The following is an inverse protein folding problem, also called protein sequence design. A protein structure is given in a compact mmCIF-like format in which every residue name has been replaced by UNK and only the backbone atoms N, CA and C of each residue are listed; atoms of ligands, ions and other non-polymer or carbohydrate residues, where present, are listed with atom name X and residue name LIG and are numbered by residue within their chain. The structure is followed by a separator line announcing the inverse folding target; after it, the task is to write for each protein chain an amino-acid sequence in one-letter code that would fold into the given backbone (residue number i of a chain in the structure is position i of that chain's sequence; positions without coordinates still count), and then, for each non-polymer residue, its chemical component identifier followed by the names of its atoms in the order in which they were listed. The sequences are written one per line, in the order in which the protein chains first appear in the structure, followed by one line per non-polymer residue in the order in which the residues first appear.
data_IF_191972981630
#
_entry.id   IF_191972981630
#
_cell.length_a   1.000
_cell.length_b   1.000
_cell.length_c   1.000
_cell.angle_alpha   90.00
_cell.angle_beta   90.00
_cell.angle_gamma   90.00
#
_symmetry.space_group_name_H-M   'P 1'
#
loop_
_entity.id
_entity.type
_entity.pdbx_description
1 polymer ?
#
# COMPACT_ATOMS: atom_id res chain seq x y z
N UNK A 1 -4.72 28.82 -29.71
CA UNK A 1 -3.65 27.99 -28.68
C UNK A 1 -2.95 28.49 -27.82
N UNK A 2 -3.41 28.48 -26.72
CA UNK A 2 -2.41 28.81 -25.67
C UNK A 2 -0.94 28.58 -25.71
N UNK A 3 0.15 29.31 -26.19
CA UNK A 3 1.66 28.94 -25.60
C UNK A 3 1.68 28.76 -24.40
N UNK A 4 1.99 27.65 -23.41
CA UNK A 4 2.45 27.36 -22.33
C UNK A 4 3.79 27.84 -22.05
N UNK A 5 3.93 28.69 -21.08
CA UNK A 5 4.78 29.16 -20.58
C UNK A 5 6.52 28.15 -20.28
N UNK A 6 7.29 28.41 -21.13
CA UNK A 6 8.68 27.50 -21.36
C UNK A 6 8.52 27.02 -19.86
N UNK A 7 8.26 27.42 -18.32
CA UNK A 7 8.36 26.78 -17.18
C UNK A 7 7.73 25.65 -17.20
N UNK A 8 6.65 25.35 -17.42
CA UNK A 8 5.68 24.02 -17.99
C UNK A 8 6.05 23.45 -18.45
N UNK A 9 6.40 23.52 -19.45
CA UNK A 9 7.24 22.37 -20.50
C UNK A 9 8.37 21.51 -19.74
N UNK A 10 9.31 22.56 -18.74
CA UNK A 10 9.97 22.20 -17.98
C UNK A 10 9.74 21.08 -17.09
N UNK A 11 8.80 21.24 -16.39
CA UNK A 11 7.95 21.02 -15.23
C UNK A 11 7.32 19.61 -15.54
N UNK A 12 6.63 19.72 -16.90
CA UNK A 12 6.34 18.35 -17.09
C UNK A 12 7.23 17.53 -17.40
N UNK A 13 8.35 17.61 -18.20
CA UNK A 13 9.84 16.91 -18.85
C UNK A 13 10.12 16.51 -17.05
N UNK A 14 10.32 17.25 -16.20
CA UNK A 14 11.23 16.74 -14.91
C UNK A 14 10.47 15.71 -14.07
N UNK A 15 8.54 16.02 -13.74
CA UNK A 15 8.00 15.25 -13.50
C UNK A 15 7.79 13.84 -14.33
N UNK A 16 7.74 13.71 -15.73
CA UNK A 16 8.16 12.40 -16.58
C UNK A 16 9.20 11.90 -15.92
N UNK A 17 10.44 12.60 -16.53
CA UNK A 17 11.54 12.16 -15.81
C UNK A 17 11.33 11.38 -14.34
N UNK A 18 10.65 11.86 -13.46
CA UNK A 18 10.77 11.81 -12.04
C UNK A 18 10.15 10.35 -12.17
N UNK A 19 9.07 9.98 -12.68
CA UNK A 19 7.97 8.60 -12.60
C UNK A 19 8.93 7.41 -13.61
N UNK A 20 9.40 8.25 -14.51
CA UNK A 20 10.04 6.82 -15.24
C UNK A 20 11.29 6.72 -14.43
N UNK A 21 12.12 7.67 -13.77
CA UNK A 21 13.13 7.61 -12.55
C UNK A 21 12.64 6.54 -11.69
N UNK A 22 11.47 6.43 -10.93
CA UNK A 22 10.81 5.71 -9.92
C UNK A 22 10.52 4.78 -10.28
N UNK A 23 10.19 4.53 -11.52
CA UNK A 23 10.23 3.15 -12.11
C UNK A 23 11.05 2.16 -11.97
N UNK A 24 12.03 2.76 -12.67
CA UNK A 24 13.32 2.23 -13.38
C UNK A 24 14.21 1.87 -11.51
N UNK A 25 14.81 2.77 -10.94
CA UNK A 25 14.84 2.52 -9.91
C UNK A 25 14.17 1.59 -8.51
N UNK A 26 13.05 1.44 -8.97
CA UNK A 26 11.92 1.00 -8.21
C UNK A 26 11.93 1.03 -6.76
N UNK A 27 11.72 2.62 -6.85
CA UNK A 27 10.86 3.53 -5.91
C UNK A 27 9.79 3.79 -5.14
N UNK A 28 8.87 3.17 -6.06
CA UNK A 28 7.59 3.32 -5.56
C UNK A 28 7.04 2.78 -4.46
N UNK A 29 7.48 2.02 -3.78
CA UNK A 29 7.59 1.99 -2.02
C UNK A 29 8.09 3.09 -1.41
N UNK A 30 9.31 3.27 -1.68
CA UNK A 30 9.64 4.62 -0.89
C UNK A 30 8.20 5.69 -0.50
N UNK A 31 8.33 6.34 -2.59
CA UNK A 31 7.19 7.45 -2.30
C UNK A 31 6.11 6.90 -1.62
N UNK A 32 5.58 5.91 -1.81
CA UNK A 32 4.43 5.44 -0.95
C UNK A 32 4.31 5.16 -0.01
N UNK A 33 5.40 5.01 1.08
CA UNK A 33 5.20 5.03 1.93
C UNK A 33 5.67 6.27 2.62
N UNK A 34 6.23 7.58 2.23
CA UNK A 34 6.65 8.37 2.57
C UNK A 34 5.12 9.38 1.84
N UNK A 35 4.33 8.71 1.09
CA UNK A 35 3.52 9.97 1.10
C UNK A 35 2.21 9.67 2.34
N UNK A 36 2.31 8.19 2.52
CA UNK A 36 1.22 7.83 3.22
C UNK A 36 1.70 8.15 4.91
N UNK A 37 2.98 7.71 5.26
CA UNK A 37 3.43 8.93 6.47
C UNK A 37 3.33 9.96 6.63
N UNK A 38 3.31 11.03 5.50
CA UNK A 38 3.26 12.38 5.55
C UNK A 38 1.63 12.62 5.76
N UNK A 39 1.08 11.33 5.32
CA UNK A 39 -0.71 12.31 4.95
C UNK A 39 -1.22 12.17 6.61
N UNK A 40 -0.17 10.89 7.29
CA UNK A 40 -1.28 10.70 8.84
C UNK A 40 -0.65 11.50 9.95
N UNK A 41 1.08 12.30 9.45
CA UNK A 41 1.77 13.04 9.83
C UNK A 41 0.38 14.17 10.44
N UNK A 42 0.07 14.89 9.16
CA UNK A 42 -0.41 16.22 8.76
C UNK A 42 -1.87 16.15 9.05
N UNK A 43 -2.52 14.60 8.84
CA UNK A 43 -3.91 14.70 9.34
C UNK A 43 -4.24 14.65 11.01
N UNK A 44 -3.10 13.93 11.90
CA UNK A 44 -2.63 14.36 13.08
C UNK A 44 -2.91 16.04 13.34
N UNK A 45 -1.59 16.30 13.06
CA UNK A 45 -1.73 17.79 12.95
C UNK A 45 -2.23 18.65 13.11
N UNK A 46 -3.21 18.62 11.71
CA UNK A 46 -4.68 19.46 11.33
C UNK A 46 -5.58 19.17 12.50
N UNK A 47 -5.53 17.96 13.05
CA UNK A 47 -6.88 17.87 13.97
C UNK A 47 -6.14 18.49 15.29
N UNK A 48 -4.87 18.17 15.59
CA UNK A 48 -4.74 18.58 16.94
C UNK A 48 -4.08 20.09 17.17
N UNK A 49 -3.67 20.90 16.44
CA UNK A 49 -3.55 21.91 15.88
C UNK A 49 -4.30 22.93 16.11
N UNK A 50 -5.59 22.66 16.16
CA UNK A 50 -6.93 23.41 16.58
C UNK A 50 -7.04 23.41 17.73
N UNK A 51 -6.60 22.56 18.71
CA UNK A 51 -7.13 22.35 20.29
C UNK A 51 -5.60 22.79 20.57
N UNK A 52 -4.36 22.86 20.55
CA UNK A 52 -3.17 23.12 21.15
C UNK A 52 -2.28 24.07 20.38
N UNK A 53 -1.06 24.38 21.10
CA UNK A 53 -0.24 25.20 20.36
C UNK A 53 0.02 24.46 19.24
N UNK A 54 0.98 24.97 18.07
CA UNK A 54 1.09 24.16 17.11
C UNK A 54 2.85 23.45 17.16
N UNK A 55 3.42 23.98 18.06
CA UNK A 55 4.96 23.46 18.44
C UNK A 55 4.47 22.04 19.13
N UNK A 56 3.48 22.06 19.97
CA UNK A 56 2.73 20.64 20.93
C UNK A 56 2.39 19.61 19.76
N UNK A 57 1.43 20.36 18.79
CA UNK A 57 0.76 19.72 18.03
C UNK A 57 1.21 18.43 17.08
N UNK A 58 2.85 19.21 16.61
CA UNK A 58 3.68 18.73 15.96
C UNK A 58 4.38 17.28 16.53
N UNK A 59 5.04 17.55 17.73
CA UNK A 59 5.44 16.38 18.23
C UNK A 59 4.71 15.59 19.25
N UNK A 60 3.50 16.16 19.29
CA UNK A 60 2.33 14.45 19.76
C UNK A 60 1.87 14.09 18.39
N UNK A 61 2.05 15.16 16.87
CA UNK A 61 1.58 14.22 15.98
C UNK A 61 2.69 12.92 15.72
N UNK A 62 3.83 13.54 15.68
CA UNK A 62 5.05 12.64 15.24
C UNK A 62 5.14 11.05 16.17
N UNK A 63 4.43 11.39 17.52
CA UNK A 63 4.46 10.54 18.92
C UNK A 63 3.19 9.47 17.86
N UNK A 64 2.07 9.64 17.73
CA UNK A 64 1.13 8.90 17.38
C UNK A 64 1.55 8.08 16.19
N UNK A 65 2.32 9.15 14.98
CA UNK A 65 2.58 8.62 14.29
C UNK A 65 3.23 6.90 14.79
N UNK A 66 4.58 7.38 15.21
CA UNK A 66 5.53 6.21 15.64
C UNK A 66 4.61 5.35 16.69
N UNK A 67 3.63 5.16 17.72
CA UNK A 67 2.70 4.34 18.25
C UNK A 67 2.21 3.54 17.22
N UNK A 68 1.32 4.53 16.38
CA UNK A 68 0.73 3.36 15.29
C UNK A 68 1.68 2.62 14.68
N UNK A 69 2.78 3.15 14.14
CA UNK A 69 3.63 2.92 13.30
C UNK A 69 3.79 1.08 13.57
N UNK A 70 4.64 1.07 15.01
CA UNK A 70 5.38 0.65 16.00
C UNK A 70 4.01 -0.92 15.90
N UNK A 71 2.55 -0.27 16.69
CA UNK A 71 1.07 -1.17 16.48
C UNK A 71 1.19 -2.10 15.64
N UNK A 72 1.24 -0.93 14.43
CA UNK A 72 1.15 -1.95 13.00
C UNK A 72 1.84 -2.77 12.85
N UNK A 73 3.13 -2.80 12.84
CA UNK A 73 4.25 -3.28 12.56
C UNK A 73 4.07 -4.31 13.78
N UNK A 74 3.86 -4.27 14.93
CA UNK A 74 3.83 -5.63 15.95
C UNK A 74 2.16 -6.44 15.57
N UNK A 75 1.48 -5.83 15.05
CA UNK A 75 0.39 -6.84 14.85
C UNK A 75 0.31 -7.40 13.18
N UNK A 76 1.17 -6.66 12.65
CA UNK A 76 0.98 -7.94 11.31
C UNK A 76 2.84 -9.03 11.63
N UNK A 77 3.42 -8.47 12.23
CA UNK A 77 4.62 -9.39 12.49
C UNK A 77 3.72 -10.83 14.16
N UNK A 78 2.91 -10.65 14.58
CA UNK A 78 2.14 -11.48 15.49
C UNK A 78 1.08 -11.94 14.51
N UNK A 79 0.73 -11.73 13.21
CA UNK A 79 0.22 -11.75 12.46
C UNK A 79 0.50 -13.11 11.55
N UNK A 80 1.45 -12.64 10.77
CA UNK A 80 2.54 -13.77 10.32
C UNK A 80 2.77 -15.11 10.84
N UNK A 81 3.22 -14.62 11.97
CA UNK A 81 3.92 -15.79 13.11
C UNK A 81 2.36 -16.64 13.60
N UNK A 82 1.45 -16.01 13.63
CA UNK A 82 0.08 -16.94 13.80
C UNK A 82 -0.78 -17.95 12.34
N UNK A 83 -0.22 -16.85 10.98
CA UNK A 83 -0.60 -17.49 9.74
C UNK A 83 0.36 -18.89 9.24
N UNK A 84 1.68 -18.79 10.10
CA UNK A 84 2.21 -20.48 10.28
C UNK A 84 1.94 -21.31 10.68
N UNK A 85 1.09 -21.44 12.14
CA UNK A 85 0.04 -22.73 12.62
C UNK A 85 -0.88 -22.11 12.24
N UNK A 86 -1.58 -21.39 12.00
CA UNK A 86 -3.11 -21.39 11.84
C UNK A 86 -3.56 -21.79 10.31
N UNK A 87 -2.48 -21.96 9.56
CA UNK A 87 -2.72 -21.92 7.68
C UNK A 87 -3.03 -23.46 7.76
N UNK A 88 -1.80 -24.48 7.77
CA UNK A 88 -2.18 -25.90 8.29
C UNK A 88 -3.52 -26.53 8.66
N UNK A 89 -4.25 -26.07 9.74
CA UNK A 89 -5.30 -26.07 10.60
C UNK A 89 -6.26 -25.93 9.86
N UNK A 90 -6.43 -24.92 9.33
CA UNK A 90 -7.62 -24.36 8.33
C UNK A 90 -7.56 -25.68 7.57
N UNK A 91 -6.66 -25.50 6.57
CA UNK A 91 -6.48 -27.01 5.38
C UNK A 91 -6.49 -27.88 6.00
N UNK A 92 -6.81 -28.91 6.87
CA UNK A 92 -6.70 -29.96 7.65
C UNK A 92 -8.46 -30.44 7.33
N UNK A 93 -9.19 -29.18 7.92
CA UNK A 93 -10.93 -28.75 8.13
C UNK A 93 -11.75 -28.96 7.13
N UNK A 94 -10.70 -28.11 6.35
CA UNK A 94 -11.61 -27.58 4.83
C UNK A 94 -11.54 -28.26 4.03
N UNK A 95 -10.26 -29.49 3.64
CA UNK A 95 -10.13 -30.11 2.35
C UNK A 95 -11.19 -31.58 2.65
N UNK A 96 -11.56 -32.60 3.90
CA UNK A 96 -12.11 -33.24 3.83
C UNK A 96 -13.88 -33.29 3.36
N UNK A 97 -14.66 -31.79 3.92
CA UNK A 97 -15.71 -31.56 2.94
C UNK A 97 -15.49 -31.25 1.40
N UNK A 98 -14.67 -30.33 1.15
CA UNK A 98 -14.30 -30.30 -0.22
C UNK A 98 -14.40 -31.30 -1.26
N UNK A 99 -13.48 -32.43 -0.53
CA UNK A 99 -13.48 -34.06 -1.09
C UNK A 99 -14.65 -34.24 -1.68
N UNK A 100 -15.35 -34.44 0.12
CA UNK A 100 -16.75 -35.00 -0.56
C UNK A 100 -17.54 -34.07 -1.73
N UNK A 101 -17.42 -33.03 -1.52
CA UNK A 101 -18.56 -32.05 -2.36
C UNK A 101 -17.85 -32.36 -3.74
N UNK A 102 -16.65 -32.63 -4.14
CA UNK A 102 -15.94 -33.19 -4.98
C UNK A 102 -16.58 -34.17 -5.82
N UNK A 103 -16.32 -35.62 -5.14
CA UNK A 103 -16.78 -36.46 -5.28
C UNK A 103 -18.52 -36.77 -5.90
N UNK A 104 -19.19 -35.81 -5.00
CA UNK A 104 -20.51 -35.71 -5.49
C UNK A 104 -20.92 -35.13 -6.66
N UNK A 105 -19.85 -34.02 -6.99
CA UNK A 105 -20.63 -33.44 -8.45
C UNK A 105 -19.28 -33.70 -9.31
N UNK A 106 -18.63 -34.77 -9.27
CA UNK A 106 -17.30 -34.94 -10.46
C UNK A 106 -16.26 -34.06 -11.00
N UNK A 107 -15.88 -32.73 -10.22
CA UNK A 107 -15.22 -32.18 -10.30
C UNK A 107 -13.63 -32.84 -10.35
N UNK A 108 -13.17 -32.51 -10.50
CA UNK A 108 -11.35 -33.39 -11.07
C UNK A 108 -10.87 -31.67 -10.45
N UNK A 109 -10.28 -32.18 -9.06
CA UNK A 109 -9.49 -31.41 -8.45
C UNK A 109 -8.11 -31.47 -8.83
N UNK A 110 -7.17 -30.60 -8.58
CA UNK A 110 -5.91 -30.42 -9.39
C UNK A 110 -4.86 -31.29 -8.28
N UNK A 111 -5.52 -32.16 -7.27
CA UNK A 111 -4.87 -32.67 -5.96
C UNK A 111 -5.76 -34.31 -5.43
N UNK A 112 -4.97 -35.09 -5.41
CA UNK A 112 -5.73 -36.33 -5.05
C UNK A 112 -6.01 -36.73 -3.96
N UNK A 113 -5.03 -36.12 -2.56
CA UNK A 113 -5.70 -36.27 -1.70
C UNK A 113 -4.75 -35.00 -0.40
N UNK A 114 -5.30 -35.10 0.47
CA UNK A 114 -4.63 -34.42 1.51
C UNK A 114 -3.65 -34.57 1.27
N UNK A 115 -2.51 -35.73 1.24
CA UNK A 115 -0.98 -35.34 1.63
C UNK A 115 -0.47 -34.12 0.65
N UNK A 116 -1.04 -34.52 -0.49
CA UNK A 116 -0.47 -33.82 -2.05
C UNK A 116 -0.41 -32.29 -1.86
N UNK A 117 -2.03 -32.10 -1.47
CA UNK A 117 -2.05 -30.48 -1.65
C UNK A 117 -1.52 -29.83 -0.16
N UNK A 118 -1.58 -30.39 1.17
CA UNK A 118 -0.99 -30.19 1.84
C UNK A 118 0.90 -29.63 1.61
N UNK A 119 1.34 -31.09 0.81
CA UNK A 119 2.78 -30.86 0.60
C UNK A 119 3.10 -29.86 -0.19
N UNK A 120 1.99 -29.53 -1.69
CA UNK A 120 2.10 -28.09 -2.53
C UNK A 120 2.19 -27.19 -1.73
N UNK A 121 1.49 -26.99 -0.57
CA UNK A 121 1.14 -25.59 0.01
C UNK A 121 2.10 -25.73 0.97
N UNK A 122 2.63 -26.77 1.51
CA UNK A 122 3.93 -26.45 2.41
C UNK A 122 4.95 -26.03 1.40
N UNK A 123 5.09 -26.58 0.63
CA UNK A 123 6.71 -26.81 -0.28
C UNK A 123 6.55 -25.41 -1.12
N UNK A 124 5.52 -24.52 -1.57
CA UNK A 124 5.07 -23.11 -1.66
C UNK A 124 5.51 -22.47 -0.94
N UNK A 125 5.14 -22.65 0.04
CA UNK A 125 5.35 -21.80 1.16
C UNK A 125 7.17 -22.41 1.61
N UNK A 126 7.99 -23.09 2.04
CA UNK A 126 8.97 -23.26 1.76
C UNK A 126 9.93 -23.25 0.89
N UNK A 127 9.32 -22.77 -0.22
CA UNK A 127 10.34 -22.59 -1.88
C UNK A 127 9.99 -20.86 -1.31
N UNK A 128 9.06 -19.84 -0.90
CA UNK A 128 9.03 -19.04 -1.01
C UNK A 128 9.88 -18.40 0.34
N UNK A 129 9.63 -19.51 1.90
CA UNK A 129 10.48 -19.35 2.49
C UNK A 129 12.08 -18.91 2.42
N UNK A 130 12.58 -20.31 1.52
CA UNK A 130 14.29 -20.62 0.74
C UNK A 130 14.40 -19.07 0.01
N UNK A 131 13.70 -18.86 -0.93
CA UNK A 131 13.56 -17.97 -1.64
C UNK A 131 13.86 -16.91 -0.79
N UNK A 132 12.97 -16.30 0.38
CA UNK A 132 12.96 -15.51 1.31
C UNK A 132 14.31 -14.95 1.80
N UNK A 133 15.34 -16.55 2.23
CA UNK A 133 16.46 -16.66 2.39
C UNK A 133 17.83 -16.18 1.50
N UNK A 134 17.52 -16.62 -0.01
CA UNK A 134 18.15 -16.11 -1.24
C UNK A 134 17.78 -14.71 -1.70
N UNK A 135 16.72 -14.13 -1.69
CA UNK A 135 16.20 -12.90 -2.34
C UNK A 135 15.71 -12.23 -1.45
N UNK A 136 16.75 -12.26 0.13
CA UNK A 136 16.56 -11.52 1.27
C UNK A 136 17.07 -10.16 0.89
N UNK A 137 17.99 -10.04 0.01
CA UNK A 137 18.65 -8.77 -0.57
C UNK A 137 17.99 -7.88 -1.10
N UNK A 138 16.40 -8.64 -1.95
CA UNK A 138 15.47 -7.67 -2.83
C UNK A 138 14.44 -6.85 -1.92
N UNK A 139 14.05 -7.72 -0.90
CA UNK A 139 13.09 -7.70 0.42
C UNK A 139 13.86 -6.88 0.51
N UNK A 140 14.94 -6.69 1.95
CA UNK A 140 15.76 -6.09 2.63
C UNK A 140 15.76 -4.51 1.69
N UNK A 141 15.74 -4.28 0.57
CA UNK A 141 16.00 -3.06 0.20
C UNK A 141 15.28 -2.64 -0.39
N UNK A 142 13.55 -3.44 -0.65
CA UNK A 142 12.45 -2.72 -0.55
C UNK A 142 12.10 -2.44 0.98
N UNK A 143 12.20 -2.45 1.93
CA UNK A 143 12.45 -2.74 2.97
C UNK A 143 13.07 -1.20 3.60
N UNK A 144 14.26 -0.83 3.43
CA UNK A 144 14.98 0.26 3.36
C UNK A 144 14.28 1.16 2.50
N UNK A 145 14.02 1.28 1.29
CA UNK A 145 12.90 1.96 0.72
C UNK A 145 11.89 2.73 1.34
N UNK A 146 10.86 1.80 1.95
CA UNK A 146 10.39 2.16 3.17
C UNK A 146 10.40 3.30 4.14
N UNK A 147 11.76 2.73 4.79
CA UNK A 147 11.88 3.35 5.86
C UNK A 147 12.92 4.97 5.31
N UNK A 148 13.45 4.61 4.42
CA UNK A 148 13.60 6.04 3.66
C UNK A 148 12.67 7.44 3.24
N UNK A 149 11.40 6.24 2.82
CA UNK A 149 9.97 6.77 2.71
C UNK A 149 9.40 7.92 3.67
N UNK A 150 9.79 6.95 4.69
CA UNK A 150 8.96 7.11 5.88
C UNK A 150 9.99 8.19 6.90
N UNK A 151 10.97 8.11 6.74
CA UNK A 151 12.46 9.50 7.06
C UNK A 151 11.92 10.70 6.29
N UNK A 152 12.37 10.68 4.66
CA UNK A 152 12.20 11.77 4.03
C UNK A 152 10.84 12.63 4.88
N UNK A 153 9.48 11.62 4.96
CA UNK A 153 8.67 12.19 5.17
C UNK A 153 8.21 13.24 6.71
N UNK A 154 9.17 12.29 7.51
CA UNK A 154 8.93 13.14 8.90
C UNK A 154 9.56 14.75 8.51
N UNK A 155 10.90 14.23 8.05
CA UNK A 155 12.07 15.23 8.04
C UNK A 155 11.33 16.52 7.06
N UNK A 156 10.35 16.42 6.24
CA UNK A 156 10.05 17.33 5.57
C UNK A 156 8.55 17.73 6.39
N UNK A 157 7.78 17.15 7.45
CA UNK A 157 7.01 17.41 8.08
C UNK A 157 7.34 18.24 9.37
N UNK A 158 8.65 17.98 9.99
CA UNK A 158 9.23 18.82 10.97
C UNK A 158 9.88 19.60 10.74
N UNK A 159 10.07 20.09 9.00
CA UNK A 159 10.77 21.48 8.07
C UNK A 159 9.40 22.73 8.37
N UNK A 160 9.40 23.08 8.85
CA UNK A 160 8.74 24.23 8.70
C UNK A 160 9.08 25.53 7.75
N UNK A 161 9.31 25.14 6.85
CA UNK A 161 9.44 25.84 5.65
C UNK A 161 8.58 26.63 4.93
N UNK A 162 7.94 28.11 5.15
CA UNK A 162 7.46 28.64 3.91
C UNK A 162 7.99 28.90 2.99
N UNK A 163 7.44 28.44 1.64
CA UNK A 163 7.91 28.68 0.90
C UNK A 163 7.78 30.13 -0.17
N UNK A 164 8.99 30.60 0.01
CA UNK A 164 8.66 32.15 -0.71
C UNK A 164 9.11 32.03 -2.12
N UNK A 165 8.32 32.42 -2.70
CA UNK A 165 8.81 32.58 -4.46
C UNK A 165 8.51 33.84 -4.98
N UNK A 166 9.80 34.46 -5.64
CA UNK A 166 10.36 35.23 -6.11
C UNK A 166 9.79 35.08 -7.74
N UNK A 167 9.41 36.45 -8.16
CA UNK A 167 9.34 36.73 -9.66
C UNK A 167 11.13 36.46 -10.43
N UNK A 168 11.07 35.06 -10.45
CA UNK A 168 12.12 34.44 -11.40
C UNK A 168 11.99 33.02 -12.14
N UNK A 169 12.46 32.63 -13.30
CA UNK A 169 12.23 31.51 -13.80
C UNK A 169 12.14 30.31 -13.12
N UNK A 170 13.29 30.00 -12.17
CA UNK A 170 13.01 29.13 -11.48
C UNK A 170 12.19 29.28 -10.16
N UNK A 171 11.75 29.92 -9.55
CA UNK A 171 10.75 29.84 -8.58
C UNK A 171 9.34 29.46 -9.44
N UNK A 172 8.81 30.46 -10.40
CA UNK A 172 7.92 29.64 -11.61
C UNK A 172 8.38 28.37 -12.10
N UNK A 173 9.11 27.85 -12.22
CA UNK A 173 9.06 26.55 -12.14
C UNK A 173 9.17 25.51 -10.66
N UNK A 174 9.21 25.87 -9.78
CA UNK A 174 9.80 25.28 -8.69
C UNK A 174 7.67 25.45 -8.28
N UNK A 175 6.97 26.48 -8.38
CA UNK A 175 5.72 26.59 -8.35
C UNK A 175 5.07 25.27 -8.92
N UNK A 176 5.05 25.08 -10.64
CA UNK A 176 4.48 24.66 -11.01
C UNK A 176 4.46 22.82 -10.97
N UNK A 177 5.95 22.68 -10.96
CA UNK A 177 6.41 21.33 -9.78
C UNK A 177 6.04 20.66 -9.21
N UNK A 178 6.02 21.76 -7.70
CA UNK A 178 5.38 21.47 -6.74
C UNK A 178 3.45 21.24 -6.78
N UNK A 179 2.97 22.08 -7.53
CA UNK A 179 1.30 22.15 -7.65
C UNK A 179 1.22 20.46 -9.06
N UNK A 180 2.31 20.08 -9.57
CA UNK A 180 2.22 18.61 -9.94
C UNK A 180 2.02 17.59 -9.05
N UNK A 181 3.55 17.52 -8.10
CA UNK A 181 3.63 16.76 -6.84
C UNK A 181 2.26 16.71 -6.37
N UNK A 182 2.01 17.56 -5.66
CA UNK A 182 0.63 18.03 -4.77
C UNK A 182 -0.39 17.28 -5.25
N UNK A 183 -0.86 17.75 -6.44
CA UNK A 183 -1.70 16.82 -7.13
C UNK A 183 -2.00 15.22 -7.51
N UNK A 184 -1.07 14.66 -7.89
CA UNK A 184 -0.77 13.66 -7.56
C UNK A 184 -0.60 12.61 -6.35
N UNK A 185 -0.20 13.50 -5.04
CA UNK A 185 -0.36 12.95 -3.83
C UNK A 185 -1.58 12.58 -3.60
N UNK A 186 -2.29 14.28 -3.35
CA UNK A 186 -3.78 14.18 -3.59
C UNK A 186 -4.32 12.93 -4.16
N UNK A 187 -4.17 12.49 -5.47
CA UNK A 187 -4.82 11.24 -5.96
C UNK A 187 -4.30 10.33 -4.87
N UNK A 188 -3.16 9.44 -4.87
CA UNK A 188 -2.91 8.77 -3.89
C UNK A 188 -3.07 8.89 -2.62
N UNK A 189 -3.64 9.95 -2.07
CA UNK A 189 -4.24 9.85 -0.66
C UNK A 189 -5.75 9.52 -0.55
N UNK A 190 -6.28 10.24 -1.52
CA UNK A 190 -7.57 9.33 -2.31
C UNK A 190 -7.99 8.07 -2.11
N UNK A 191 -7.06 7.03 -3.19
CA UNK A 191 -7.37 6.02 -3.49
C UNK A 191 -6.92 5.40 -1.97
N UNK A 192 -5.77 5.74 -1.28
CA UNK A 192 -4.97 4.63 -0.21
C UNK A 192 -6.11 5.22 0.61
N UNK A 193 -7.14 6.32 1.57
CA UNK A 193 -7.92 6.43 2.06
C UNK A 193 -9.43 5.99 2.17
N UNK A 194 -9.48 5.81 0.81
CA UNK A 194 -10.77 4.90 -0.02
C UNK A 194 -10.53 3.79 0.45
N UNK A 195 -9.11 2.94 -0.03
CA UNK A 195 -9.02 1.17 0.12
C UNK A 195 -9.00 0.87 1.61
N UNK A 196 -8.72 1.74 2.40
CA UNK A 196 -8.42 1.89 4.28
C UNK A 196 -10.37 1.47 4.61
N UNK A 197 -11.24 2.52 3.96
CA UNK A 197 -12.51 2.18 4.43
C UNK A 197 -13.16 0.82 3.46
N UNK A 198 -12.89 0.73 2.40
CA UNK A 198 -13.62 -0.43 1.82
C UNK A 198 -12.39 -1.77 2.41
N UNK A 199 -11.70 -1.73 2.91
CA UNK A 199 -10.93 -3.00 3.94
C UNK A 199 -11.68 -3.05 5.31
N UNK A 200 -11.96 -1.89 5.86
CA UNK A 200 -12.60 -1.80 6.95
C UNK A 200 -14.07 -2.03 6.84
N UNK A 201 -14.90 -1.77 5.95
CA UNK A 201 -15.91 -2.40 5.26
C UNK A 201 -16.23 -3.78 5.08
N UNK A 202 -15.23 -4.38 4.25
CA UNK A 202 -15.32 -5.76 3.86
C UNK A 202 -14.82 -6.55 5.24
N UNK A 203 -13.70 -6.03 6.17
CA UNK A 203 -13.46 -7.04 7.48
C UNK A 203 -14.79 -6.67 8.42
N UNK A 204 -15.64 -5.43 8.61
CA UNK A 204 -16.96 -5.92 9.94
C UNK A 204 -17.86 -7.25 9.26
N UNK A 205 -18.20 -6.67 7.48
CA UNK A 205 -18.87 -7.74 7.32
C UNK A 205 -18.29 -8.95 7.43
N UNK A 206 -17.37 -9.58 7.37
CA UNK A 206 -16.57 -10.82 7.30
C UNK A 206 -16.34 -11.19 8.66
N UNK A 207 -16.37 -10.58 10.00
CA UNK A 207 -16.18 -10.74 10.96
C UNK A 207 -17.82 -10.80 12.05
N UNK A 208 -18.88 -9.94 11.34
CA UNK A 208 -20.42 -10.15 11.17
C UNK A 208 -20.42 -12.19 10.86
N UNK A 209 -19.94 -11.99 9.69
CA UNK A 209 -20.39 -13.15 8.94
C UNK A 209 -20.23 -14.70 9.94
N UNK A 210 -18.73 -14.36 10.37
CA UNK A 210 -17.70 -15.50 11.10
C UNK A 210 -18.49 -15.82 12.35
N UNK A 211 -18.50 -14.85 12.86
CA UNK A 211 -19.12 -14.74 14.68
C UNK A 211 -20.82 -15.14 14.36
N UNK A 212 -21.61 -14.86 13.81
CA UNK A 212 -22.71 -15.33 13.34
C UNK A 212 -22.92 -16.87 13.23
N UNK A 213 -21.94 -17.31 12.33
CA UNK A 213 -22.38 -18.63 11.81
C UNK A 213 -20.59 -19.52 12.51
N UNK A 214 -20.35 -18.55 14.12
CA UNK A 214 -19.82 -19.79 14.62
C UNK A 214 -18.18 -20.28 13.96
N UNK A 215 -17.52 -19.61 13.42
CA UNK A 215 -16.69 -20.06 13.01
C UNK A 215 -15.18 -20.01 13.42
N UNK A 216 -14.62 -21.20 14.10
CA UNK A 216 -13.50 -21.37 15.06
C UNK A 216 -12.37 -20.18 14.67
N UNK A 217 -12.16 -19.77 13.34
CA UNK A 217 -11.19 -19.57 12.80
C UNK A 217 -11.06 -18.05 12.74
N UNK A 218 -12.81 -17.15 13.00
CA UNK A 218 -12.57 -15.49 12.95
C UNK A 218 -11.91 -14.88 14.06
N UNK A 219 -10.98 -15.05 15.06
CA UNK A 219 -10.11 -13.81 15.09
C UNK A 219 -9.08 -13.91 14.74
N UNK A 220 -8.45 -15.14 13.80
CA UNK A 220 -7.30 -15.21 12.67
C UNK A 220 -8.19 -14.20 11.28
N UNK A 221 -8.87 -14.69 10.38
CA UNK A 221 -9.54 -14.59 9.60
C UNK A 221 -9.97 -13.01 9.25
N UNK A 222 -10.67 -12.72 10.44
CA UNK A 222 -10.90 -11.20 10.63
C UNK A 222 -9.68 -10.31 10.56
N UNK A 223 -8.50 -10.48 11.15
CA UNK A 223 -7.73 -9.16 10.77
C UNK A 223 -6.78 -10.01 9.55
N UNK A 224 -6.95 -10.91 9.09
CA UNK A 224 -6.54 -11.27 7.67
C UNK A 224 -7.26 -10.75 6.95
N UNK A 225 -8.02 -10.67 6.84
CA UNK A 225 -8.88 -10.05 5.80
C UNK A 225 -9.01 -8.37 5.48
N UNK A 226 -8.79 -7.52 6.83
CA UNK A 226 -8.06 -6.59 7.27
C UNK A 226 -6.84 -6.27 6.50
N UNK A 227 -6.08 -6.96 6.73
CA UNK A 227 -4.80 -6.81 6.15
C UNK A 227 -4.36 -7.24 4.84
N UNK A 228 -5.38 -8.07 4.18
CA UNK A 228 -5.50 -8.18 2.86
C UNK A 228 -6.52 -7.48 1.89
N UNK A 229 -6.71 -6.92 2.74
CA UNK A 229 -8.21 -5.95 2.16
C UNK A 229 -6.80 -4.27 1.80
N UNK A 230 -6.49 -4.72 2.57
CA UNK A 230 -5.21 -3.13 2.66
C UNK A 230 -3.90 -3.58 1.03
N UNK A 231 -3.42 -4.65 1.09
CA UNK A 231 -2.66 -5.44 -0.42
C UNK A 231 -3.29 -4.47 -1.48
N UNK A 232 -4.50 -4.21 -1.61
CA UNK A 232 -4.53 -3.76 -3.54
C UNK A 232 -4.37 -2.10 -3.46
N UNK A 233 -3.08 -2.20 -4.00
CA UNK A 233 -2.41 -1.42 -5.26
C UNK A 233 -2.32 -2.38 -6.43
N UNK A 234 -1.98 -3.24 -6.65
CA UNK A 234 -1.46 -4.27 -7.74
C UNK A 234 -2.50 -4.28 -8.83
N UNK A 235 -3.92 -4.58 -8.29
CA UNK A 235 -5.16 -4.15 -9.21
C UNK A 235 -5.48 -3.02 -9.76
N UNK A 236 -5.41 -2.12 -8.75
CA UNK A 236 -5.59 -0.70 -9.10
C UNK A 236 -4.75 0.09 -10.15
N UNK A 237 -3.62 0.00 -9.78
CA UNK A 237 -2.42 0.34 -10.24
C UNK A 237 -2.20 -0.40 -12.30
N UNK A 238 -2.05 -1.80 -12.05
CA UNK A 238 -2.18 -2.48 -13.43
C UNK A 238 -3.32 -2.16 -14.25
N UNK A 239 -4.55 -1.79 -13.43
CA UNK A 239 -5.51 -1.31 -14.24
C UNK A 239 -5.62 -0.14 -15.13
N UNK A 240 -5.25 0.58 -14.11
CA UNK A 240 -5.34 2.63 -14.69
C UNK A 240 -3.94 2.22 -15.37
N UNK A 241 -2.47 1.64 -15.22
CA UNK A 241 -1.89 2.04 -16.11
C UNK A 241 -2.36 1.26 -17.17
N UNK A 242 -2.76 0.26 -17.77
CA UNK A 242 -3.35 -0.44 -18.94
C UNK A 242 -4.41 0.38 -19.60
N UNK A 243 -5.26 1.30 -18.68
CA UNK A 243 -6.24 2.48 -19.14
C UNK A 243 -5.41 3.64 -19.77
N UNK A 244 -4.31 3.91 -18.91
CA UNK A 244 -3.33 5.45 -19.53
C UNK A 244 -2.50 4.60 -20.91
N UNK A 245 -1.91 3.65 -20.84
CA UNK A 245 -1.13 2.99 -22.03
C UNK A 245 -2.24 2.92 -23.34
N UNK A 246 -3.66 2.27 -23.21
CA UNK A 246 -4.57 2.60 -23.95
C UNK A 246 -4.72 3.83 -24.39
N UNK A 247 -5.56 4.81 -23.56
CA UNK A 247 -5.48 6.48 -23.41
C UNK A 247 -4.58 6.90 -24.84
N UNK A 248 -3.27 6.51 -24.10
CA UNK A 248 -2.28 7.60 -24.85
C UNK A 248 -1.74 6.67 -26.48
N UNK A 249 -2.63 5.64 -26.73
CA UNK A 249 -2.74 4.77 -28.14
C UNK A 249 -3.47 5.37 -28.85
N UNK A 250 -4.81 6.03 -28.21
CA UNK A 250 -5.75 6.57 -29.10
C UNK A 250 -5.33 8.36 -29.03
N UNK A 251 -4.50 8.72 -28.23
CA UNK A 251 -4.22 10.29 -28.47
C UNK A 251 -3.67 10.47 -29.97
N UNK A 252 -3.02 9.83 -30.54
CA UNK A 252 -2.37 10.10 -32.00
C UNK A 252 -3.85 9.94 -33.12
N UNK A 253 -4.78 9.45 -32.79
CA UNK A 253 -6.10 9.18 -34.09
C UNK A 253 -6.85 10.00 -33.43
N UNK A 254 -6.92 10.77 -32.94
CA UNK A 254 -7.93 11.88 -32.41
C UNK A 254 -6.90 13.38 -32.35
N UNK A 255 -5.90 13.33 -32.87
CA UNK A 255 -4.99 14.68 -32.29
C UNK A 255 -4.65 14.86 -34.29
#
# INVERSE_FOLDING_TARGET
MLRLPPSRWVAYFSFALLLVSTATFQLGAAILAGIFSYTILDSAHRKLASHIRPFLARWLSLMIFTVTAVAAAWMFWRFIRQSITTLPDILARVIPPLNEISLRYGLDLPFENIHEFRHMILEAVKENVSDISHASGILTKKFFHVLIGIFIAILHFMNETKEEYHENLYDAFRKEFNEHAARFMQSFERVLGAQVIISAINTVLTAIFLIVLGFPYAPFLVPATFILGILPIIGNVLSNTIIVCTALSLSPRHA
#
